data_IF_311364071467
#
_entry.id   IF_311364071467
#
_cell.length_a   1.000
_cell.length_b   1.000
_cell.length_c   1.000
_cell.angle_alpha   90.00
_cell.angle_beta   90.00
_cell.angle_gamma   90.00
#
_symmetry.space_group_name_H-M   'P 1'
#
loop_
_entity.id
_entity.type
_entity.pdbx_description
1 polymer ?
#
# COMPACT_ATOMS: atom_id res chain seq x y z
N UNK A 1 1.87 -12.71 -26.31
CA UNK A 1 2.44 -12.15 -25.27
C UNK A 1 1.25 -12.49 -23.76
N UNK A 2 1.90 -12.91 -22.67
CA UNK A 2 1.49 -13.04 -21.47
C UNK A 2 1.02 -11.55 -20.65
N UNK A 3 0.35 -11.44 -20.37
CA UNK A 3 0.42 -10.17 -19.09
C UNK A 3 0.11 -10.48 -17.94
N UNK A 4 0.79 -10.39 -16.60
CA UNK A 4 0.59 -10.50 -15.20
C UNK A 4 -0.68 -9.53 -15.00
N UNK A 5 -1.47 -9.75 -14.68
CA UNK A 5 -2.61 -8.99 -13.73
C UNK A 5 -2.70 -9.32 -12.66
N UNK A 6 -2.68 -10.59 -11.93
CA UNK A 6 -2.55 -10.85 -10.31
C UNK A 6 -1.89 -12.27 -10.82
N UNK A 7 -1.28 -12.33 -9.82
CA UNK A 7 -0.78 -13.57 -9.10
C UNK A 7 -0.28 -13.56 -7.57
N UNK A 8 0.36 -14.57 -7.30
CA UNK A 8 0.31 -14.59 -5.42
C UNK A 8 1.40 -13.68 -5.07
N UNK A 9 2.33 -13.58 -6.29
CA UNK A 9 3.72 -13.32 -6.39
C UNK A 9 3.86 -11.40 -6.20
N UNK A 10 2.88 -11.27 -7.44
CA UNK A 10 2.93 -9.86 -7.95
C UNK A 10 1.24 -9.29 -8.46
N UNK A 11 0.79 -7.72 -8.04
CA UNK A 11 -0.20 -7.17 -9.05
C UNK A 11 -0.18 -5.83 -9.83
N UNK A 12 0.77 -6.47 -10.82
CA UNK A 12 1.39 -4.67 -11.51
C UNK A 12 0.31 -3.88 -12.04
N UNK A 13 -0.66 -4.80 -12.62
CA UNK A 13 -1.86 -3.60 -13.12
C UNK A 13 -2.87 -3.09 -12.00
N UNK A 14 -2.87 -3.31 -10.92
CA UNK A 14 -3.41 -2.81 -9.64
C UNK A 14 -2.09 -1.52 -9.52
N UNK A 15 -1.05 -1.61 -9.41
CA UNK A 15 0.24 -0.96 -9.48
C UNK A 15 -0.26 0.53 -10.19
N UNK A 16 -0.23 -0.13 -11.07
CA UNK A 16 -0.14 0.85 -12.94
C UNK A 16 -1.36 2.08 -12.03
N UNK A 17 -2.14 1.15 -11.63
CA UNK A 17 -3.32 2.47 -11.51
C UNK A 17 -2.93 2.93 -10.32
N UNK A 18 -2.50 2.54 -9.51
CA UNK A 18 -2.20 3.63 -8.34
C UNK A 18 -1.37 4.56 -8.79
N UNK A 19 -0.35 4.13 -9.32
CA UNK A 19 0.78 5.14 -10.26
C UNK A 19 -0.21 6.17 -11.32
N UNK A 20 -0.87 5.81 -11.52
CA UNK A 20 -1.74 6.59 -12.69
C UNK A 20 -2.47 7.66 -11.49
N UNK A 21 -2.93 7.20 -10.78
CA UNK A 21 -3.47 8.14 -9.86
C UNK A 21 -2.87 9.14 -9.19
N UNK A 22 -1.74 8.68 -8.51
CA UNK A 22 -0.86 9.66 -8.53
C UNK A 22 -0.45 11.10 -8.93
N UNK A 23 -0.27 10.63 -10.13
CA UNK A 23 0.54 11.59 -11.54
C UNK A 23 -1.11 12.20 -11.51
N UNK A 24 -2.26 12.01 -11.30
CA UNK A 24 -3.27 13.03 -11.97
C UNK A 24 -2.95 13.77 -10.67
N UNK A 25 -3.10 13.06 -9.66
CA UNK A 25 -3.34 14.59 -7.86
C UNK A 25 -2.16 15.08 -7.77
N UNK A 26 -0.99 14.73 -8.28
CA UNK A 26 0.24 15.10 -7.52
C UNK A 26 1.28 15.47 -8.41
N UNK A 27 1.20 14.29 -9.76
CA UNK A 27 2.62 14.81 -10.77
C UNK A 27 3.70 13.46 -10.68
N UNK A 28 4.60 13.94 -10.76
CA UNK A 28 5.47 12.81 -10.60
C UNK A 28 6.00 12.31 -9.08
N UNK A 29 6.13 11.11 -9.11
CA UNK A 29 6.37 10.27 -7.64
C UNK A 29 7.70 10.21 -7.47
N UNK A 30 8.56 10.82 -8.62
CA UNK A 30 9.93 10.64 -7.94
C UNK A 30 10.56 11.38 -6.74
N UNK A 31 11.07 10.93 -6.13
CA UNK A 31 11.36 11.53 -4.38
C UNK A 31 10.96 11.93 -3.61
N UNK A 32 9.42 11.16 -3.76
CA UNK A 32 8.66 10.90 -2.88
C UNK A 32 8.79 9.85 -1.84
N UNK A 33 8.06 9.83 -0.52
CA UNK A 33 7.75 8.83 0.44
C UNK A 33 6.83 8.14 0.85
N UNK A 34 6.57 7.02 -0.11
CA UNK A 34 5.15 6.08 0.27
C UNK A 34 5.48 5.22 1.52
N UNK A 35 4.29 5.01 1.83
CA UNK A 35 4.28 4.23 3.29
C UNK A 35 3.75 2.99 2.93
N UNK A 36 3.63 1.71 2.70
CA UNK A 36 2.97 0.63 2.71
C UNK A 36 2.78 0.20 4.38
N UNK A 37 1.53 -0.01 4.62
CA UNK A 37 0.94 -0.32 6.41
C UNK A 37 -0.05 -1.67 6.00
N UNK A 38 0.51 -2.90 6.78
CA UNK A 38 -0.21 -4.40 6.42
C UNK A 38 0.65 -5.21 5.91
N UNK A 39 -0.05 -6.21 5.28
CA UNK A 39 1.01 -7.94 4.99
C UNK A 39 1.61 -7.52 3.96
N UNK A 40 3.30 -7.98 4.27
CA UNK A 40 4.02 -7.79 2.94
C UNK A 40 3.71 -8.57 1.48
N UNK A 41 2.62 -8.63 1.38
CA UNK A 41 1.83 -9.72 0.16
C UNK A 41 2.29 -8.90 -1.10
N UNK A 42 1.60 -9.65 -2.22
CA UNK A 42 1.49 -9.13 -3.58
C UNK A 42 1.75 -7.96 -4.28
N UNK A 43 0.78 -7.57 -3.27
CA UNK A 43 0.39 -6.09 -3.55
C UNK A 43 2.18 -4.73 -3.07
N UNK A 44 2.43 -5.55 -1.70
CA UNK A 44 3.20 -4.72 -1.14
C UNK A 44 4.78 -5.11 -2.19
N UNK A 45 4.73 -6.16 -2.47
CA UNK A 45 5.61 -6.52 -3.46
C UNK A 45 5.91 -5.98 -4.53
N UNK A 46 5.03 -5.49 -5.12
CA UNK A 46 4.68 -4.91 -6.44
C UNK A 46 4.86 -3.37 -6.23
N UNK A 47 5.01 -3.07 -4.97
CA UNK A 47 5.14 -1.67 -4.95
C UNK A 47 6.66 -1.64 -4.27
N UNK A 48 7.71 -2.79 -3.77
CA UNK A 48 8.75 -2.64 -3.86
C UNK A 48 9.30 -2.47 -5.23
N UNK A 49 9.03 -3.47 -6.50
CA UNK A 49 9.72 -3.69 -7.77
C UNK A 49 9.38 -1.75 -8.24
N UNK A 50 8.00 -1.09 -7.88
CA UNK A 50 7.84 0.18 -8.56
C UNK A 50 8.58 1.13 -7.62
N UNK A 51 9.26 1.21 -6.62
CA UNK A 51 10.21 2.01 -5.84
C UNK A 51 11.18 2.02 -6.58
N UNK A 52 11.95 1.47 -7.14
CA UNK A 52 13.17 1.26 -8.06
C UNK A 52 12.65 1.96 -9.42
N UNK A 53 11.67 1.78 -9.96
CA UNK A 53 11.14 1.87 -11.49
C UNK A 53 10.52 3.57 -11.31
N UNK A 54 9.94 3.79 -10.39
CA UNK A 54 9.83 5.46 -10.30
C UNK A 54 10.45 5.97 -9.73
N UNK A 55 11.73 5.36 -8.91
CA UNK A 55 12.46 6.47 -8.36
C UNK A 55 11.79 7.33 -6.66
N UNK A 56 10.88 6.55 -6.02
CA UNK A 56 10.66 6.87 -4.66
C UNK A 56 11.09 6.12 -3.48
N UNK A 57 11.30 6.38 -2.23
CA UNK A 57 11.17 5.51 -1.14
C UNK A 57 9.50 4.68 -0.57
N UNK A 58 10.24 3.80 -0.25
CA UNK A 58 9.08 2.57 0.21
C UNK A 58 9.38 2.09 1.85
N UNK A 59 8.53 2.93 2.52
CA UNK A 59 8.53 2.38 4.24
C UNK A 59 7.26 1.46 4.04
N UNK A 60 7.67 -0.02 4.46
CA UNK A 60 6.75 -1.00 4.74
C UNK A 60 6.77 -1.50 5.97
N UNK A 61 5.38 -0.93 6.46
CA UNK A 61 5.18 -1.20 8.35
C UNK A 61 4.26 -2.48 8.13
N UNK A 62 4.76 -3.53 8.82
CA UNK A 62 4.40 -5.10 8.73
C UNK A 62 4.30 -5.42 10.19
N UNK A 63 3.98 -6.18 10.40
CA UNK A 63 4.10 -7.22 11.77
C UNK A 63 5.35 -8.18 11.49
N UNK A 64 5.89 -8.31 12.36
CA UNK A 64 7.52 -9.33 12.32
C UNK A 64 6.44 -10.84 11.99
N UNK A 65 7.07 -11.55 11.27
CA UNK A 65 6.58 -12.64 9.90
C UNK A 65 5.90 -12.56 9.08
N UNK A 66 5.31 -11.38 8.85
CA UNK A 66 4.40 -11.06 7.50
C UNK A 66 5.52 -9.71 6.76
N UNK A 67 6.91 -10.12 6.67
CA UNK A 67 7.40 -9.00 6.03
C UNK A 67 7.35 -9.55 4.48
N UNK A 68 7.64 -9.15 3.00
CA UNK A 68 7.65 -9.05 2.00
C UNK A 68 8.72 -10.08 1.90
N UNK A 69 9.31 -10.62 0.16
CA UNK A 69 10.19 -11.56 0.45
C UNK A 69 11.24 -10.63 0.69
N UNK A 70 12.76 -11.54 1.60
CA UNK A 70 13.38 -10.99 2.22
C UNK A 70 14.42 -10.57 0.71
N UNK A 71 14.34 -11.26 -0.28
CA UNK A 71 15.85 -11.20 -1.70
C UNK A 71 15.21 -10.29 -2.12
N UNK A 72 13.49 -10.18 -2.09
CA UNK A 72 13.67 -8.91 -3.17
C UNK A 72 13.23 -7.55 -2.44
N UNK A 73 13.20 -7.19 -1.14
CA UNK A 73 13.81 -6.16 0.14
C UNK A 73 15.88 -5.85 -0.11
N UNK A 74 16.05 -6.86 0.30
CA UNK A 74 17.48 -6.52 -0.37
C UNK A 74 18.08 -6.27 -1.60
N UNK A 75 17.28 -6.53 -2.91
CA UNK A 75 17.84 -6.30 -4.23
C UNK A 75 17.41 -5.16 -4.19
N UNK A 76 16.46 -4.26 -3.44
CA UNK A 76 15.99 -2.70 -3.27
C UNK A 76 16.16 -1.72 -2.08
N UNK A 77 16.95 -2.22 -1.32
CA UNK A 77 17.59 -1.67 -0.27
C UNK A 77 18.07 -0.17 -0.29
N UNK A 78 18.23 0.19 -0.82
CA UNK A 78 18.47 1.79 -1.88
C UNK A 78 17.14 2.51 -1.59
N UNK A 79 16.14 1.78 -1.61
CA UNK A 79 14.37 2.63 -1.63
C UNK A 79 13.80 1.83 -0.82
N UNK A 80 13.99 0.82 -0.38
CA UNK A 80 12.89 0.21 0.54
C UNK A 80 13.36 -0.36 2.00
N UNK A 81 12.92 0.07 2.84
CA UNK A 81 13.39 -0.28 4.41
C UNK A 81 11.84 -0.42 4.99
N UNK A 82 11.88 -1.52 5.71
CA UNK A 82 10.97 -2.06 6.93
C UNK A 82 11.05 -1.43 8.08
N UNK A 83 10.12 -1.39 8.82
CA UNK A 83 9.96 -0.66 9.77
C UNK A 83 8.69 -1.21 10.62
N UNK A 84 8.81 -1.96 11.65
CA UNK A 84 7.64 -2.21 12.66
C UNK A 84 6.45 -1.76 13.23
N UNK A 85 7.28 -0.24 13.19
CA UNK A 85 6.24 0.77 13.86
C UNK A 85 5.70 1.46 12.73
N UNK A 86 4.50 1.48 12.63
CA UNK A 86 3.69 1.79 11.69
C UNK A 86 3.80 3.54 12.21
N UNK A 87 3.68 4.01 13.05
CA UNK A 87 3.64 5.69 13.37
C UNK A 87 5.26 6.20 12.61
N UNK A 88 5.95 5.09 12.62
CA UNK A 88 7.16 6.02 12.30
C UNK A 88 7.58 5.72 10.72
N UNK A 89 7.17 4.27 10.59
CA UNK A 89 6.89 4.13 8.49
C UNK A 89 6.01 5.68 8.44
N UNK A 90 5.03 5.89 8.26
CA UNK A 90 4.21 7.00 8.56
C UNK A 90 4.50 8.54 8.13
N UNK A 91 6.01 8.47 9.11
CA UNK A 91 6.12 9.84 9.46
C UNK A 91 7.03 10.63 8.07
N UNK A 92 5.90 11.78 7.74
CA UNK A 92 6.22 12.79 6.68
C UNK A 92 6.13 11.73 5.32
N UNK A 93 5.03 10.63 5.23
CA UNK A 93 4.68 10.27 4.07
C UNK A 93 3.72 11.25 3.12
N UNK A 94 4.52 11.15 1.83
CA UNK A 94 3.61 11.38 0.79
C UNK A 94 2.17 10.91 0.34
N UNK A 95 2.48 9.51 0.43
CA UNK A 95 1.19 8.11 0.37
C UNK A 95 1.52 7.32 1.26
N UNK A 96 -0.03 7.00 1.73
CA UNK A 96 -0.11 6.08 2.60
C UNK A 96 -1.12 4.92 1.81
N UNK A 97 -0.44 3.65 1.67
CA UNK A 97 -1.20 2.64 1.35
C UNK A 97 -1.10 1.41 2.26
N UNK A 98 -2.34 0.94 2.20
CA UNK A 98 -2.92 -0.30 2.57
C UNK A 98 -3.59 -1.40 1.60
N UNK A 99 -3.85 -2.61 2.37
CA UNK A 99 -4.70 -3.78 1.64
C UNK A 99 -5.13 -4.20 2.74
N UNK A 100 -6.02 -5.22 2.48
CA UNK A 100 -6.69 -6.15 3.28
C UNK A 100 -5.89 -7.21 4.32
N UNK A 101 -5.92 -7.53 5.49
CA UNK A 101 -5.19 -7.97 6.33
C UNK A 101 -5.13 -9.52 5.80
N UNK A 102 -6.34 -10.19 5.53
CA UNK A 102 -6.44 -11.89 4.72
C UNK A 102 -6.80 -11.71 3.72
N UNK A 103 -6.63 -12.50 2.76
CA UNK A 103 -7.12 -12.87 1.22
C UNK A 103 -8.04 -13.61 1.15
N UNK A 104 -8.81 -13.30 -0.15
CA UNK A 104 -9.94 -14.43 0.15
C UNK A 104 -9.66 -16.09 0.55
N UNK A 105 -11.17 -16.33 1.13
CA UNK A 105 -10.72 -17.83 1.44
C UNK A 105 -9.80 -18.04 2.68
N UNK A 106 -9.17 -17.33 3.38
CA UNK A 106 -8.26 -17.46 5.09
C UNK A 106 -9.30 -16.82 5.92
N UNK A 107 -10.56 -17.18 5.78
CA UNK A 107 -11.42 -16.43 7.20
C UNK A 107 -11.52 -17.59 8.65
N UNK A 108 -10.41 -18.37 8.93
CA UNK A 108 -10.52 -19.34 9.95
C UNK A 108 -9.24 -18.32 10.42
N UNK A 109 -8.10 -18.00 9.95
CA UNK A 109 -7.15 -17.41 10.35
C UNK A 109 -7.67 -15.96 10.43
N UNK A 110 -8.36 -15.33 9.90
CA UNK A 110 -9.10 -13.67 10.29
C UNK A 110 -8.56 -13.13 11.31
N UNK A 111 -9.46 -13.65 12.75
CA UNK A 111 -9.40 -13.67 13.95
C UNK A 111 -8.09 -13.37 14.18
N UNK A 112 -6.81 -14.26 13.87
CA UNK A 112 -5.70 -14.49 14.61
C UNK A 112 -5.09 -13.48 14.02
N UNK A 113 -5.09 -13.31 12.44
CA UNK A 113 -4.63 -12.14 11.47
C UNK A 113 -5.28 -10.54 12.29
N UNK A 114 -6.29 -10.28 12.62
CA UNK A 114 -6.73 -9.32 13.27
C UNK A 114 -6.07 -8.94 14.37
N UNK A 115 -5.74 -9.96 15.24
CA UNK A 115 -5.11 -9.05 16.61
C UNK A 115 -3.75 -8.89 16.19
N UNK A 116 -2.97 -9.52 15.63
CA UNK A 116 -1.76 -9.24 14.96
C UNK A 116 -1.33 -8.35 14.18
N UNK A 117 -2.57 -8.10 13.08
CA UNK A 117 -2.74 -6.53 12.47
C UNK A 117 -3.00 -5.46 13.58
N UNK A 118 -3.82 -5.80 14.22
CA UNK A 118 -4.91 -4.54 14.91
C UNK A 118 -3.90 -2.57 15.33
N UNK A 119 -2.53 -3.05 15.68
CA UNK A 119 -1.47 -1.68 15.50
C UNK A 119 -1.78 -1.49 14.02
N UNK A 120 -1.78 -2.30 12.83
CA UNK A 120 -0.92 -1.38 11.48
C UNK A 120 -2.54 -1.44 10.59
N UNK A 121 -3.45 -0.36 11.55
CA UNK A 121 -5.05 -0.12 11.14
C UNK A 121 -4.15 1.04 10.53
N UNK A 122 -4.90 1.34 9.45
CA UNK A 122 -5.10 3.41 8.91
C UNK A 122 -5.82 3.83 9.68
N UNK A 123 -5.95 5.06 10.30
CA UNK A 123 -6.39 5.80 10.88
C UNK A 123 -6.42 7.08 11.07
N UNK A 124 -7.24 8.07 11.83
CA UNK A 124 -6.87 9.38 11.64
C UNK A 124 -5.37 9.86 12.62
N UNK A 125 -5.15 9.20 13.13
CA UNK A 125 -3.77 9.13 14.19
C UNK A 125 -2.35 9.16 12.95
N UNK A 126 -3.10 7.87 11.94
CA UNK A 126 -1.44 7.13 11.38
C UNK A 126 -1.38 8.43 10.05
N UNK A 127 -2.60 8.87 9.99
CA UNK A 127 -2.42 9.95 8.94
C UNK A 127 -2.26 10.95 9.31
N UNK A 128 -2.53 11.37 10.35
CA UNK A 128 -1.49 12.34 11.06
C UNK A 128 -0.07 12.64 11.03
N UNK A 129 0.30 11.49 10.96
CA UNK A 129 1.97 11.40 10.97
C UNK A 129 2.68 11.33 9.24
N UNK A 130 1.65 11.24 8.41
CA UNK A 130 1.98 11.46 7.05
C UNK A 130 2.30 12.97 7.05
N UNK A 131 2.44 13.32 5.70
CA UNK A 131 2.31 14.71 5.30
C UNK A 131 0.71 15.54 4.90
N UNK A 132 1.03 16.76 5.46
CA UNK A 132 -0.79 17.44 5.45
C UNK A 132 -1.58 17.06 4.01
N UNK A 133 -0.52 16.82 2.91
CA UNK A 133 -1.59 16.73 2.16
C UNK A 133 -1.26 15.14 1.42
N UNK A 134 -0.84 14.25 2.61
CA UNK A 134 -0.47 13.26 1.74
C UNK A 134 -2.15 12.54 0.96
N UNK A 135 -1.35 11.73 -0.03
CA UNK A 135 -2.68 10.76 -0.69
C UNK A 135 -2.79 9.61 0.33
N UNK A 136 -4.34 8.87 0.38
CA UNK A 136 -4.65 7.25 0.82
C UNK A 136 -5.14 6.62 -0.26
N UNK A 137 -4.57 5.69 -0.50
CA UNK A 137 -4.93 4.29 -1.86
C UNK A 137 -5.31 3.24 -0.70
N UNK A 138 -5.94 2.47 -1.54
CA UNK A 138 -6.21 0.83 -1.25
C UNK A 138 -7.13 0.09 -2.64
N UNK A 139 -6.46 -0.84 -2.59
CA UNK A 139 -6.62 -1.69 -3.77
C UNK A 139 -8.36 -1.87 -4.15
N UNK A 140 -8.43 -2.00 -3.03
CA UNK A 140 -9.88 -2.64 -2.66
C UNK A 140 -10.48 -4.26 -3.16
N UNK A 141 -11.55 -4.72 -2.48
CA UNK A 141 -12.38 -4.71 -1.49
C UNK A 141 -11.58 -4.22 -0.20
N UNK A 142 -11.90 -3.25 0.86
CA UNK A 142 -11.91 -2.79 1.94
C UNK A 142 -12.78 -3.29 3.04
N UNK A 143 -11.76 -3.33 4.35
CA UNK A 143 -12.86 -4.27 5.61
C UNK A 143 -12.84 -2.89 6.34
N UNK A 144 -13.46 -1.60 6.51
CA UNK A 144 -13.86 -0.96 6.84
C UNK A 144 -13.81 -0.96 8.66
N UNK A 145 -12.82 -0.77 9.64
CA UNK A 145 -12.90 -1.11 10.89
C UNK A 145 -11.80 -1.80 11.03
N UNK A 146 -11.31 -3.06 10.61
CA UNK A 146 -10.34 -3.63 10.46
C UNK A 146 -8.79 -2.98 9.49
N UNK A 147 -8.27 -3.25 8.48
CA UNK A 147 -7.33 -2.11 8.11
C UNK A 147 -7.34 -1.16 7.89
N UNK A 148 -8.27 -0.08 7.45
CA UNK A 148 -8.81 1.05 7.78
C UNK A 148 -10.07 1.61 7.93
N UNK A 149 -10.27 2.56 8.68
CA UNK A 149 -11.11 3.72 9.11
C UNK A 149 -11.92 3.95 8.51
N UNK A 150 -13.57 4.14 8.71
CA UNK A 150 -14.56 5.16 7.81
C UNK A 150 -13.70 6.42 7.46
N UNK A 151 -13.38 7.54 8.52
CA UNK A 151 -12.83 8.45 8.50
C UNK A 151 -11.85 8.41 7.66
N UNK A 152 -10.69 7.74 7.25
CA UNK A 152 -9.97 7.34 6.59
C UNK A 152 -10.34 7.32 4.84
N UNK A 153 -11.21 6.27 5.13
CA UNK A 153 -11.86 5.81 3.91
C UNK A 153 -12.53 6.52 2.85
N UNK A 154 -13.47 7.58 3.61
CA UNK A 154 -14.20 8.49 3.11
C UNK A 154 -13.88 9.96 3.44
N UNK A 155 -12.66 10.33 3.52
CA UNK A 155 -11.64 11.03 4.07
C UNK A 155 -11.36 12.29 2.83
N UNK A 156 -10.81 13.37 2.69
CA UNK A 156 -10.21 14.14 1.87
C UNK A 156 -8.89 13.58 1.30
N UNK A 157 -8.28 13.25 2.35
CA UNK A 157 -7.52 12.86 1.44
C UNK A 157 -7.13 11.24 0.31
N UNK A 158 -8.54 10.45 0.82
CA UNK A 158 -8.52 9.42 0.13
C UNK A 158 -8.91 9.53 -1.16
N UNK A 159 -8.49 9.01 -2.12
CA UNK A 159 -8.31 8.54 -3.81
C UNK A 159 -8.97 7.52 -4.44
N UNK A 160 -9.59 6.19 -3.35
CA UNK A 160 -9.51 5.31 -3.65
C UNK A 160 -10.62 4.84 -5.20
N UNK A 161 -11.19 5.70 -5.31
CA UNK A 161 -12.59 5.98 -6.14
C UNK A 161 -11.86 5.92 -7.22
N UNK A 162 -10.98 7.03 -7.59
CA UNK A 162 -9.80 7.40 -8.62
C UNK A 162 -9.24 6.25 -8.88
N UNK A 163 -8.37 5.59 -8.03
CA UNK A 163 -7.75 4.27 -8.37
C UNK A 163 -8.76 3.42 -8.50
N UNK A 164 -9.65 2.99 -8.55
CA UNK A 164 -10.65 2.13 -8.77
C UNK A 164 -10.56 2.22 -10.57
N UNK A 165 -11.46 3.26 -10.69
CA UNK A 165 -11.67 3.66 -11.75
C UNK A 165 -10.07 3.65 -12.87
N UNK A 166 -9.07 3.27 -12.32
CA UNK A 166 -8.24 3.77 -13.11
C UNK A 166 -7.45 2.44 -12.97
N UNK A 167 -8.06 1.40 -12.46
CA UNK A 167 -8.15 -0.07 -12.98
C UNK A 167 -8.32 -0.02 -14.91
N UNK A 168 -9.40 0.83 -14.93
CA UNK A 168 -9.65 0.30 -16.04
C UNK A 168 -8.94 1.66 -17.46
N UNK A 169 -8.90 2.55 -17.11
CA UNK A 169 -7.59 2.97 -17.56
C UNK A 169 -6.13 2.82 -18.29
N UNK A 170 -5.48 2.35 -17.31
CA UNK A 170 -4.12 1.80 -16.89
C UNK A 170 -4.07 0.88 -17.95
N UNK A 171 -4.66 -0.12 -18.14
CA UNK A 171 -4.88 -1.37 -18.45
C UNK A 171 -5.01 -0.90 -19.88
N UNK A 172 -5.65 0.14 -20.67
CA UNK A 172 -5.89 0.60 -21.68
C UNK A 172 -4.86 1.06 -22.92
N UNK A 173 -4.32 2.03 -22.04
CA UNK A 173 -2.79 2.35 -22.29
C UNK A 173 -1.75 1.62 -22.74
#
# INVERSE_FOLDING_TARGET
PVINALTDDYHPCQLLADMQTWVEHRGSISGKRVCWVGDGNNMCQSYINAARQFDFELRIACPPGFEPDPALVAANAGRVRIEHDPMLAAEGADLVVTDVWASMGQEEEQLERARQFARYQVNAELMGRAASDALYMHCLPAHRGEEVTDEVMDGPQSVVFDEAENRLHAQKG
#
